data_IF_525997379904
#
_entry.id   IF_525997379904
#
_cell.length_a   1.000
_cell.length_b   1.000
_cell.length_c   1.000
_cell.angle_alpha   90.00
_cell.angle_beta   90.00
_cell.angle_gamma   90.00
#
_symmetry.space_group_name_H-M   'P 1'
#
loop_
_entity.id
_entity.type
_entity.pdbx_description
1 polymer ?
#
# COMPACT_ATOMS: atom_id res chain seq x y z
N UNK A 1 -1.13 -35.39 -1.60
CA UNK A 1 0.08 -34.73 -2.68
C UNK A 1 -1.29 -35.33 -3.63
N UNK A 2 -1.91 -36.49 -3.95
CA UNK A 2 -2.44 -36.76 -5.34
C UNK A 2 -3.58 -36.21 -5.53
N UNK A 3 -4.28 -35.67 -4.89
CA UNK A 3 -5.68 -34.19 -4.66
C UNK A 3 -4.87 -32.93 -5.21
N UNK A 4 -3.22 -32.63 -5.13
CA UNK A 4 -2.97 -31.44 -5.67
C UNK A 4 -2.86 -30.87 -6.86
N UNK A 5 -2.68 -31.88 -7.76
CA UNK A 5 -2.78 -31.68 -9.32
C UNK A 5 -4.56 -31.28 -9.58
N UNK A 6 -5.21 -31.88 -9.39
CA UNK A 6 -6.45 -31.75 -9.00
C UNK A 6 -7.15 -30.45 -8.74
N UNK A 7 -7.25 -30.20 -7.39
CA UNK A 7 -7.41 -28.77 -7.13
C UNK A 7 -6.40 -27.79 -7.53
N UNK A 8 -5.35 -27.81 -8.20
CA UNK A 8 -4.48 -26.82 -9.05
C UNK A 8 -5.57 -26.38 -10.26
N UNK A 9 -5.91 -27.53 -11.24
CA UNK A 9 -6.64 -27.22 -12.54
C UNK A 9 -7.49 -26.78 -12.19
N UNK A 10 -8.49 -27.29 -10.78
CA UNK A 10 -9.86 -26.08 -10.69
C UNK A 10 -9.74 -24.79 -10.39
N UNK A 11 -8.69 -24.44 -9.91
CA UNK A 11 -8.60 -22.98 -9.10
C UNK A 11 -8.21 -22.58 -10.58
N UNK A 12 -7.05 -23.05 -11.37
CA UNK A 12 -7.09 -22.82 -12.89
C UNK A 12 -7.83 -22.17 -13.64
N UNK A 13 -9.46 -23.43 -14.12
CA UNK A 13 -10.05 -22.92 -14.08
C UNK A 13 -11.08 -21.56 -14.02
N UNK A 14 -10.72 -21.32 -12.36
CA UNK A 14 -11.77 -20.41 -11.83
C UNK A 14 -10.53 -19.06 -12.36
N UNK A 15 -9.51 -19.08 -12.77
CA UNK A 15 -8.44 -17.65 -12.46
C UNK A 15 -7.86 -17.43 -11.07
N UNK A 16 -7.90 -18.57 -10.41
CA UNK A 16 -7.50 -18.44 -8.89
C UNK A 16 -6.33 -19.64 -8.51
N UNK A 17 -5.39 -19.74 -9.37
CA UNK A 17 -3.91 -20.85 -9.68
C UNK A 17 -3.03 -19.55 -9.45
N UNK A 18 -3.03 -18.21 -9.91
CA UNK A 18 -1.50 -17.68 -10.34
C UNK A 18 -0.75 -17.08 -8.94
N UNK A 19 0.59 -17.97 -8.92
CA UNK A 19 1.68 -17.92 -8.30
C UNK A 19 1.59 -16.49 -7.73
N UNK A 20 2.10 -16.06 -6.59
CA UNK A 20 2.86 -14.70 -6.47
C UNK A 20 2.38 -14.28 -4.60
N UNK A 21 1.84 -15.71 -3.95
CA UNK A 21 1.82 -15.41 -2.44
C UNK A 21 3.14 -15.26 -2.06
N UNK A 22 2.68 -14.21 -0.64
CA UNK A 22 4.54 -13.60 -0.04
C UNK A 22 5.10 -12.79 -0.81
N UNK A 23 4.54 -12.62 -2.43
CA UNK A 23 5.49 -11.78 -3.16
C UNK A 23 5.04 -10.73 -2.88
N UNK A 24 6.23 -9.53 -3.67
CA UNK A 24 6.00 -8.07 -3.61
C UNK A 24 4.41 -7.92 -4.17
N UNK A 25 3.92 -8.58 -5.29
CA UNK A 25 2.31 -8.21 -5.75
C UNK A 25 1.40 -8.61 -4.59
N UNK A 26 1.41 -9.67 -3.70
CA UNK A 26 0.56 -9.92 -2.42
C UNK A 26 0.36 -8.74 -1.46
N UNK A 27 -0.36 -7.88 -2.33
CA UNK A 27 -0.66 -6.58 -1.32
C UNK A 27 -1.90 -6.85 -0.88
N UNK A 28 -1.97 -6.61 0.51
CA UNK A 28 -3.11 -6.49 1.30
C UNK A 28 -3.71 -5.13 1.54
N UNK A 29 -4.85 -5.44 1.58
CA UNK A 29 -6.06 -4.07 1.43
C UNK A 29 -7.04 -4.71 2.38
N UNK A 30 -7.58 -4.00 3.35
CA UNK A 30 -9.08 -4.05 3.79
C UNK A 30 -9.97 -3.31 3.20
N UNK A 31 -11.29 -3.20 3.20
CA UNK A 31 -12.25 -3.02 2.05
C UNK A 31 -12.02 -1.43 1.52
N UNK A 32 -11.57 -0.99 2.74
CA UNK A 32 -11.59 0.67 2.27
C UNK A 32 -13.02 1.59 1.43
N UNK A 33 -13.44 2.44 1.22
CA UNK A 33 -14.56 3.84 0.99
C UNK A 33 -15.47 2.44 0.46
N UNK A 34 -15.36 1.49 -0.15
CA UNK A 34 -16.09 0.70 -1.41
C UNK A 34 -16.80 0.13 -0.57
N UNK A 35 -17.03 -0.22 0.78
CA UNK A 35 -17.82 -1.35 1.21
C UNK A 35 -18.28 -0.13 3.12
N UNK A 36 -17.14 0.44 3.45
CA UNK A 36 -16.47 0.49 4.88
C UNK A 36 -17.08 2.00 5.18
N UNK A 37 -17.95 2.35 5.80
CA UNK A 37 -18.84 3.61 6.30
C UNK A 37 -17.12 4.55 6.77
N UNK A 38 -16.19 3.94 8.06
CA UNK A 38 -15.31 4.54 8.56
C UNK A 38 -13.64 4.91 7.51
N UNK A 39 -14.00 4.39 6.10
CA UNK A 39 -12.38 4.71 5.53
C UNK A 39 -13.17 6.23 5.00
N UNK A 40 -11.54 6.49 4.77
CA UNK A 40 -11.59 8.11 3.95
C UNK A 40 -10.77 7.71 3.00
N UNK A 41 -10.76 6.48 2.39
CA UNK A 41 -9.73 5.90 0.83
C UNK A 41 -10.05 5.06 0.51
N UNK A 42 -9.73 4.60 -0.88
CA UNK A 42 -10.23 3.13 -1.55
C UNK A 42 -8.77 2.20 -1.16
N UNK A 43 -8.53 1.74 -0.65
CA UNK A 43 -7.99 0.94 -0.39
C UNK A 43 -7.96 -0.70 -1.01
N UNK A 44 -8.63 -0.94 -1.86
CA UNK A 44 -8.99 -1.87 -2.91
C UNK A 44 -8.10 -1.39 -4.15
N UNK A 45 -8.31 -0.13 -4.29
CA UNK A 45 -8.21 0.30 -5.61
C UNK A 45 -6.78 0.78 -5.59
N UNK A 46 -6.04 0.69 -4.51
CA UNK A 46 -4.69 1.21 -4.77
C UNK A 46 -3.71 0.42 -4.38
N UNK A 47 -4.57 -0.71 -3.91
CA UNK A 47 -3.49 -2.24 -3.90
C UNK A 47 -3.83 -2.62 -5.39
N UNK A 48 -4.81 -2.75 -6.06
CA UNK A 48 -4.38 -3.38 -7.62
C UNK A 48 -3.77 -2.47 -8.64
N UNK A 49 -3.50 -0.81 -8.07
CA UNK A 49 -2.45 -0.10 -8.75
C UNK A 49 -1.60 -0.64 -8.33
N UNK A 50 -1.02 -0.07 -6.92
CA UNK A 50 0.57 -1.13 -7.21
C UNK A 50 0.90 -2.05 -7.39
N UNK A 51 -0.08 -3.25 -7.64
CA UNK A 51 0.10 -4.47 -8.09
C UNK A 51 0.36 -4.51 -9.46
N UNK A 52 -0.24 -3.76 -10.35
CA UNK A 52 -0.30 -3.09 -11.84
C UNK A 52 1.27 -2.46 -11.96
N UNK A 53 1.73 -1.68 -11.09
CA UNK A 53 2.84 -0.69 -11.01
C UNK A 53 3.96 -1.87 -10.50
N UNK A 54 4.00 -2.39 -9.82
CA UNK A 54 5.32 -3.45 -9.60
C UNK A 54 5.14 -4.63 -10.96
N UNK A 55 4.24 -5.22 -11.67
CA UNK A 55 4.07 -5.81 -12.50
C UNK A 55 4.79 -4.87 -13.78
N UNK A 56 4.51 -3.78 -13.90
CA UNK A 56 5.13 -2.99 -15.13
C UNK A 56 6.55 -2.99 -15.02
N UNK A 57 6.99 -2.78 -13.88
CA UNK A 57 8.31 -2.33 -12.98
C UNK A 57 9.21 -4.14 -13.13
N UNK A 58 8.72 -4.53 -13.45
CA UNK A 58 9.15 -5.97 -13.25
C UNK A 58 9.66 -6.45 -11.62
N UNK A 59 9.00 -5.92 -11.39
CA UNK A 59 8.87 -5.84 -9.77
C UNK A 59 8.23 -7.03 -8.70
N UNK A 60 7.16 -7.75 -9.14
CA UNK A 60 6.14 -8.34 -8.96
C UNK A 60 6.50 -9.50 -8.72
N UNK A 61 7.76 -10.18 -8.57
CA UNK A 61 8.15 -11.27 -8.00
C UNK A 61 9.36 -11.34 -6.80
N UNK A 62 9.53 -9.92 -5.77
CA UNK A 62 10.19 -9.53 -5.07
C UNK A 62 9.54 -10.16 -4.28
N UNK A 63 10.59 -10.98 -3.04
CA UNK A 63 10.27 -11.70 -1.89
C UNK A 63 10.68 -11.04 -0.81
N UNK A 64 9.86 -11.67 0.61
CA UNK A 64 10.89 -10.65 1.69
C UNK A 64 10.03 -9.21 1.64
N UNK A 65 9.36 -8.58 1.39
CA UNK A 65 8.44 -7.17 1.71
C UNK A 65 7.28 -7.52 1.47
N UNK A 66 6.33 -7.10 2.45
CA UNK A 66 4.67 -7.25 2.44
C UNK A 66 4.50 -5.60 2.48
N UNK A 67 3.60 -5.55 1.63
CA UNK A 67 2.69 -4.10 1.74
C UNK A 67 1.33 -4.18 1.86
N UNK A 68 0.86 -3.84 3.40
CA UNK A 68 -0.75 -3.39 3.64
C UNK A 68 -1.24 -2.03 3.43
N UNK A 69 -2.58 -1.90 2.99
CA UNK A 69 -3.23 -0.69 3.21
C UNK A 69 -4.68 -1.17 4.06
N UNK A 70 -4.51 0.30 4.74
CA UNK A 70 -5.99 0.37 4.83
C UNK A 70 -6.46 1.95 4.75
N UNK A 71 -8.05 1.61 4.60
CA UNK A 71 -8.94 2.85 4.04
C UNK A 71 -8.69 3.96 5.55
N UNK A 72 -8.53 3.53 6.35
CA UNK A 72 -8.52 4.63 7.29
C UNK A 72 -7.39 4.25 8.70
N UNK A 73 -7.47 5.06 9.77
CA UNK A 73 -6.25 4.70 10.64
C UNK A 73 -6.69 3.59 11.43
N UNK A 74 -8.23 2.81 11.52
CA UNK A 74 -8.14 1.68 12.47
C UNK A 74 -7.20 0.77 12.23
N UNK A 75 -6.88 0.67 10.79
CA UNK A 75 -5.42 -0.76 10.44
C UNK A 75 -6.41 -1.82 10.27
N UNK A 76 -7.84 -1.93 9.79
CA UNK A 76 -7.92 -3.53 8.95
C UNK A 76 -6.92 -4.35 8.54
N UNK A 77 -6.55 -3.51 7.33
CA UNK A 77 -5.57 -3.88 6.72
C UNK A 77 -4.29 -4.60 7.51
N UNK A 78 -4.13 -3.94 8.68
CA UNK A 78 -2.73 -4.52 9.02
C UNK A 78 -1.44 -3.48 8.73
N UNK A 79 -1.95 -2.21 8.18
CA UNK A 79 -1.22 -0.99 7.75
C UNK A 79 0.23 -1.27 8.78
N UNK A 80 0.25 -1.21 10.34
CA UNK A 80 1.04 -1.04 11.37
C UNK A 80 1.99 -1.95 11.46
N UNK A 81 1.62 -3.25 11.06
CA UNK A 81 2.89 -4.55 10.90
C UNK A 81 3.38 -5.21 10.01
N UNK A 82 3.29 -4.43 8.90
CA UNK A 82 3.76 -4.53 7.30
C UNK A 82 5.37 -3.88 7.07
N UNK A 83 6.05 -4.49 6.58
CA UNK A 83 7.47 -4.06 5.95
C UNK A 83 7.03 -2.62 5.48
N UNK A 84 5.62 -2.28 4.35
CA UNK A 84 4.93 -1.32 3.73
C UNK A 84 3.83 -1.08 3.81
N UNK A 85 2.99 0.16 4.84
CA UNK A 85 2.27 0.17 5.37
C UNK A 85 1.63 1.52 4.82
N UNK A 86 0.45 1.47 4.13
CA UNK A 86 -0.51 2.68 4.08
C UNK A 86 -1.88 2.85 5.06
N UNK A 87 -2.09 4.15 5.38
CA UNK A 87 -3.49 4.37 5.80
C UNK A 87 -3.74 5.38 5.14
N UNK A 88 -5.11 5.40 4.22
CA UNK A 88 -5.72 6.84 4.30
C UNK A 88 -6.05 8.02 5.32
N UNK A 89 -6.02 8.83 4.75
CA UNK A 89 -6.46 10.09 5.39
C UNK A 89 -6.42 11.45 3.72
N UNK A 90 -7.48 12.00 4.39
CA UNK A 90 -8.55 13.14 3.27
C UNK A 90 -6.66 14.22 3.32
N UNK A 91 -6.20 14.79 2.24
CA UNK A 91 -5.62 15.86 1.86
C UNK A 91 -6.06 17.05 1.50
N UNK A 92 -5.68 18.68 2.18
CA UNK A 92 -5.83 19.48 0.89
C UNK A 92 -5.34 20.10 0.69
N UNK A 93 -5.55 20.28 -0.58
CA UNK A 93 -3.93 21.28 -1.98
C UNK A 93 -5.10 21.81 -2.61
N UNK A 94 -4.61 22.85 -3.33
CA UNK A 94 -5.20 23.91 -4.14
C UNK A 94 -6.64 23.70 -3.64
N UNK A 95 -6.86 24.60 -2.53
CA UNK A 95 -8.45 24.79 -2.02
C UNK A 95 -9.12 23.52 -2.08
N UNK A 96 -9.29 22.54 -3.12
CA UNK A 96 -9.64 21.51 -3.35
C UNK A 96 -9.11 20.33 -1.90
N UNK A 97 -10.06 19.24 -1.55
CA UNK A 97 -10.19 18.40 -1.24
C UNK A 97 -9.54 16.60 -1.96
N UNK A 98 -8.38 16.05 -1.73
CA UNK A 98 -7.97 15.21 -2.33
C UNK A 98 -7.93 13.77 -1.69
N UNK A 99 -8.10 12.67 -2.33
CA UNK A 99 -7.30 11.41 -1.64
C UNK A 99 -5.79 11.50 -1.18
N UNK A 100 -5.48 10.64 -0.32
CA UNK A 100 -4.31 10.35 0.50
C UNK A 100 -3.59 9.75 1.28
N UNK A 101 -2.44 9.28 1.50
CA UNK A 101 -2.00 8.02 2.04
C UNK A 101 -1.37 8.64 2.98
N UNK A 102 -1.02 8.06 4.32
CA UNK A 102 0.38 8.20 5.14
C UNK A 102 0.98 6.84 5.06
N UNK A 103 2.51 6.65 4.41
CA UNK A 103 2.96 6.00 4.53
C UNK A 103 3.83 5.81 5.53
N UNK A 104 3.77 4.06 6.16
CA UNK A 104 4.41 3.59 6.95
C UNK A 104 5.86 2.63 6.29
N UNK A 105 7.25 2.70 7.73
CA UNK A 105 7.40 1.43 7.20
C UNK A 105 8.45 1.05 7.96
N UNK A 106 8.79 0.01 8.24
CA UNK A 106 9.54 -1.03 9.09
C UNK A 106 8.47 -1.71 9.88
N UNK A 107 6.76 -1.74 9.46
CA UNK A 107 6.54 -3.22 10.29
C UNK A 107 6.72 -4.25 10.50
N UNK A 108 7.08 -4.90 11.28
CA UNK A 108 7.51 -6.05 11.75
C UNK A 108 6.85 -7.17 12.75
N UNK A 109 6.74 -8.46 12.73
CA UNK A 109 5.87 -9.06 13.18
C UNK A 109 6.98 -10.28 13.11
N UNK A 110 7.46 -10.59 14.29
CA UNK A 110 8.10 -12.13 14.39
C UNK A 110 8.45 -12.83 15.74
N UNK A 111 9.10 -14.09 15.73
CA UNK A 111 9.12 -14.37 17.41
C UNK A 111 9.93 -14.00 18.43
N UNK A 112 10.62 -13.10 17.80
CA UNK A 112 11.31 -12.24 18.98
C UNK A 112 11.09 -11.03 19.24
N UNK A 113 10.23 -10.39 18.36
CA UNK A 113 9.84 -8.77 18.28
C UNK A 113 8.95 -8.78 17.47
N UNK A 114 8.11 -7.43 17.88
CA UNK A 114 6.96 -7.27 16.72
C UNK A 114 7.13 -5.55 17.26
N UNK A 115 7.17 -4.88 15.86
CA UNK A 115 7.33 -3.48 15.64
C UNK A 115 6.48 -3.01 14.81
N UNK A 116 5.88 -1.43 15.31
CA UNK A 116 4.96 -1.13 14.42
C UNK A 116 5.78 -0.42 13.13
N UNK A 117 5.64 0.19 12.01
CA UNK A 117 5.94 0.57 10.99
C UNK A 117 5.71 2.23 11.60
N UNK A 118 7.30 2.91 11.05
CA UNK A 118 7.03 4.21 11.58
C UNK A 118 6.98 5.01 10.25
N UNK A 119 6.20 6.66 10.76
CA UNK A 119 5.84 7.39 9.10
C UNK A 119 7.18 7.92 8.61
N UNK A 120 6.67 7.39 7.55
CA UNK A 120 8.04 8.20 6.27
C UNK A 120 7.46 9.51 5.72
N UNK A 121 6.38 9.42 4.89
CA UNK A 121 5.77 10.27 4.08
C UNK A 121 4.25 10.59 4.06
N UNK A 122 4.00 11.61 3.85
CA UNK A 122 2.37 12.15 3.09
C UNK A 122 2.17 11.86 1.92
N UNK A 123 1.36 10.76 0.79
CA UNK A 123 1.25 11.14 -0.34
C UNK A 123 -0.11 11.22 -0.56
N UNK A 124 0.25 11.73 -1.83
CA UNK A 124 -1.45 11.88 -2.75
C UNK A 124 -1.63 10.71 -3.38
N UNK A 125 -2.74 9.52 -3.32
CA UNK A 125 -3.21 8.48 -3.37
C UNK A 125 -2.80 7.57 -5.19
N UNK A 126 -2.42 8.89 -5.67
CA UNK A 126 -2.12 8.36 -7.35
C UNK A 126 -0.78 8.80 -7.22
N UNK A 127 0.27 9.28 -6.56
CA UNK A 127 1.72 8.95 -5.83
C UNK A 127 1.89 7.67 -5.29
N UNK A 128 1.29 7.27 -4.64
CA UNK A 128 1.48 5.74 -3.95
C UNK A 128 2.15 4.42 -4.56
N UNK A 129 1.68 4.66 -5.64
CA UNK A 129 2.19 3.22 -6.08
C UNK A 129 3.82 3.45 -6.22
N UNK A 130 3.70 4.56 -6.89
CA UNK A 130 5.31 4.75 -7.16
C UNK A 130 6.51 4.82 -6.55
N UNK A 131 5.60 5.39 -5.01
CA UNK A 131 6.53 5.16 -3.94
C UNK A 131 6.85 3.44 -3.34
N UNK A 132 5.77 2.97 -3.44
CA UNK A 132 5.91 1.37 -3.15
C UNK A 132 7.05 0.98 -4.45
N UNK A 133 6.60 0.95 -6.03
CA UNK A 133 7.62 0.80 -6.70
C UNK A 133 9.19 1.00 -6.35
N UNK A 134 9.64 2.36 -5.92
CA UNK A 134 11.07 3.16 -5.33
C UNK A 134 11.34 2.43 -4.38
N UNK A 135 10.29 2.27 -3.42
CA UNK A 135 11.17 1.35 -2.38
C UNK A 135 10.92 -0.25 -2.50
N UNK A 136 10.48 -1.13 -3.38
CA UNK A 136 10.73 -2.02 -3.27
C UNK A 136 11.67 -2.27 -4.61
N UNK A 137 11.78 -1.45 -5.64
CA UNK A 137 13.05 -2.02 -6.31
C UNK A 137 14.56 -1.03 -5.94
N UNK A 138 14.58 -0.26 -5.12
CA UNK A 138 15.66 0.09 -3.80
C UNK A 138 16.14 -1.22 -2.89
N UNK A 139 15.29 -1.80 -2.25
CA UNK A 139 15.25 -2.84 -1.47
C UNK A 139 15.94 -4.29 -2.36
N UNK A 140 15.37 -4.38 -3.45
CA UNK A 140 15.66 -5.72 -4.37
C UNK A 140 17.49 -5.53 -5.02
N UNK A 141 17.69 -4.37 -5.19
CA UNK A 141 18.70 -3.73 -5.54
C UNK A 141 20.26 -3.79 -4.83
N UNK A 142 19.60 -3.44 -3.84
CA UNK A 142 20.55 -2.82 -2.17
C UNK A 142 20.39 -4.31 -1.24
N UNK A 143 19.85 -5.14 -1.23
CA UNK A 143 19.65 -6.07 0.19
C UNK A 143 20.61 -7.28 0.03
N UNK A 144 21.72 -7.06 0.74
CA UNK A 144 21.88 -8.66 1.02
C UNK A 144 21.40 -9.99 0.89
N UNK A 145 22.17 -10.68 0.65
CA UNK A 145 21.66 -12.35 0.56
C UNK A 145 20.94 -12.70 1.89
N UNK A 146 19.50 -12.93 2.07
CA UNK A 146 18.91 -13.50 3.46
C UNK A 146 18.71 -11.82 4.48
N UNK A 147 19.02 -10.92 3.67
CA UNK A 147 18.50 -9.84 4.46
C UNK A 147 16.88 -9.87 4.39
N UNK A 148 16.50 -8.84 5.71
CA UNK A 148 15.07 -9.20 5.88
C UNK A 148 14.60 -7.38 5.37
N UNK A 149 13.67 -7.09 5.03
CA UNK A 149 13.26 -5.46 4.86
C UNK A 149 13.43 -4.68 6.44
N UNK A 150 13.41 -4.84 7.23
CA UNK A 150 13.60 -4.29 8.34
C UNK A 150 15.24 -4.09 8.77
N UNK A 151 15.93 -5.23 8.72
CA UNK A 151 17.03 -5.13 8.52
C UNK A 151 18.04 -3.70 7.43
N UNK A 152 17.83 -4.15 6.22
CA UNK A 152 17.70 -3.28 5.21
C UNK A 152 17.46 -1.90 5.38
N UNK A 153 15.88 -1.60 6.02
CA UNK A 153 15.75 -0.49 6.34
C UNK A 153 16.17 0.43 7.34
N UNK A 154 16.94 -0.68 8.59
CA UNK A 154 17.61 -0.41 9.70
C UNK A 154 19.19 0.43 9.16
N UNK A 155 19.64 -0.12 8.25
CA UNK A 155 20.93 -0.14 7.36
C UNK A 155 20.39 1.04 6.53
N UNK A 156 19.79 1.40 5.65
CA UNK A 156 19.35 2.49 4.80
C UNK A 156 18.95 3.92 5.91
N UNK A 157 19.14 3.62 6.79
CA UNK A 157 18.85 5.06 7.64
C UNK A 157 17.55 5.32 8.24
N UNK A 158 16.78 4.25 8.19
CA UNK A 158 15.36 3.82 8.41
C UNK A 158 14.22 5.05 7.43
N UNK A 159 12.95 5.06 8.08
CA UNK A 159 12.27 5.16 7.53
C UNK A 159 11.89 6.66 6.82
N UNK A 160 12.33 7.52 7.73
CA UNK A 160 12.55 9.08 8.21
C UNK A 160 13.26 9.66 6.58
N UNK A 161 14.57 8.31 6.60
CA UNK A 161 15.69 8.55 5.58
C UNK A 161 15.36 8.43 3.95
N UNK A 162 14.35 7.21 3.66
CA UNK A 162 13.28 6.70 2.93
C UNK A 162 12.32 7.85 2.71
N UNK A 163 11.80 8.39 3.41
CA UNK A 163 10.65 8.96 3.36
C UNK A 163 11.34 10.29 2.61
N UNK A 164 12.60 10.68 2.89
CA UNK A 164 13.32 11.58 2.32
C UNK A 164 13.70 12.08 0.98
N UNK A 165 13.85 10.86 0.42
CA UNK A 165 14.16 10.36 -0.91
C UNK A 165 12.92 10.00 -1.98
N UNK A 166 11.91 9.95 -1.35
CA UNK A 166 10.52 10.36 -2.28
C UNK A 166 10.23 11.47 -2.08
N UNK A 167 10.76 12.68 -1.56
CA UNK A 167 10.13 14.10 -1.39
C UNK A 167 9.19 14.71 -2.34
N UNK A 168 9.58 14.43 -3.80
CA UNK A 168 9.68 14.92 -4.99
C UNK A 168 7.80 14.00 -5.21
N UNK A 169 7.47 12.87 -4.38
CA UNK A 169 6.37 12.27 -4.64
C UNK A 169 4.92 13.07 -3.59
N UNK A 170 5.51 13.73 -2.54
CA UNK A 170 4.54 14.33 -1.59
C UNK A 170 3.51 15.84 -2.14
N UNK A 171 4.00 15.99 -3.12
CA UNK A 171 3.38 17.33 -3.97
C UNK A 171 1.98 16.95 -4.68
N UNK A 172 0.77 17.09 -4.43
CA UNK A 172 -0.43 17.55 -5.38
C UNK A 172 -0.28 19.01 -6.31
N UNK A 173 -0.15 18.40 -7.94
CA UNK A 173 -0.17 18.82 -8.56
C UNK A 173 -1.43 19.79 -8.89
N UNK A 174 -1.69 20.64 -9.92
CA UNK A 174 -2.78 21.34 -9.96
C UNK A 174 -3.82 21.06 -9.93
N UNK A 175 -4.56 20.81 -9.77
CA UNK A 175 -5.93 20.38 -10.15
C UNK A 175 -6.50 20.38 -11.63
N UNK A 176 -6.55 21.82 -12.46
CA UNK A 176 -6.58 22.08 -13.98
C UNK A 176 -5.96 21.52 -14.87
N UNK A 177 -4.73 21.02 -14.35
CA UNK A 177 -4.12 20.20 -15.07
C UNK A 177 -3.93 18.79 -15.06
N UNK A 178 -4.09 18.44 -13.45
CA UNK A 178 -3.80 16.71 -13.50
C UNK A 178 -5.21 16.73 -12.56
N UNK A 179 -6.56 16.73 -13.19
CA UNK A 179 -7.65 16.28 -12.09
C UNK A 179 -7.66 14.86 -11.64
N UNK A 180 -6.82 13.91 -11.94
CA UNK A 180 -7.09 12.66 -11.74
C UNK A 180 -6.74 11.93 -10.18
N UNK A 181 -5.62 13.43 -9.93
CA UNK A 181 -5.04 13.53 -8.21
C UNK A 181 -6.58 13.96 -7.02
N UNK A 182 -7.62 14.52 -7.21
CA UNK A 182 -8.44 14.62 -6.84
C UNK A 182 -9.50 13.94 -7.06
N UNK A 183 -9.21 12.53 -7.48
CA UNK A 183 -10.31 11.98 -7.84
C UNK A 183 -10.09 10.24 -7.09
N UNK A 184 -10.41 9.93 -6.01
CA UNK A 184 -10.34 8.21 -5.41
C UNK A 184 -10.06 7.42 -6.75
N UNK A 185 -9.33 6.11 -6.56
CA UNK A 185 -9.57 4.82 -7.14
C UNK A 185 -10.95 4.28 -7.47
N UNK A 186 -11.38 4.02 -8.54
CA UNK A 186 -12.85 3.29 -8.97
C UNK A 186 -13.42 4.17 -8.39
N UNK A 187 -13.35 5.81 -8.40
CA UNK A 187 -14.45 6.73 -8.28
C UNK A 187 -14.23 7.32 -9.53
N UNK A 188 -15.38 8.08 -9.95
CA UNK A 188 -15.77 9.01 -11.28
C UNK A 188 -15.87 10.37 -11.22
N UNK A 189 -16.04 11.08 -9.07
CA UNK A 189 -16.60 12.48 -8.92
C UNK A 189 -15.17 13.21 -8.30
N UNK A 190 -15.00 13.87 -7.89
CA UNK A 190 -14.37 14.75 -6.86
C UNK A 190 -13.98 14.21 -5.97
N UNK A 191 -13.05 13.78 -5.33
CA UNK A 191 -13.02 13.58 -4.00
C UNK A 191 -13.64 13.80 -3.16
N UNK A 192 -14.43 12.93 -1.64
CA UNK A 192 -15.27 13.75 -0.95
C UNK A 192 -15.13 12.86 0.31
N UNK A 193 -14.31 13.18 1.59
CA UNK A 193 -14.38 12.15 2.41
C UNK A 193 -15.91 11.89 3.28
N UNK A 194 -16.66 11.28 2.83
CA UNK A 194 -17.86 10.96 3.04
C UNK A 194 -17.69 9.85 4.33
N UNK A 195 -17.60 10.64 6.06
CA UNK A 195 -17.53 9.59 7.01
C UNK A 195 -18.45 9.06 7.47
N UNK A 196 -19.44 7.61 7.63
CA UNK A 196 -20.79 8.03 7.56
C UNK A 196 -20.58 7.31 9.60
N UNK A 197 -21.76 7.37 9.88
CA UNK A 197 -22.00 6.69 11.89
C UNK A 197 -21.21 5.00 11.73
N UNK A 198 -20.13 4.98 12.71
CA UNK A 198 -20.01 3.53 13.06
C UNK A 198 -20.72 3.13 13.82
N UNK A 199 -20.95 1.61 13.40
CA UNK A 199 -21.87 0.90 14.51
C UNK A 199 -20.06 0.46 15.78
N UNK A 200 -19.08 0.72 15.78
CA UNK A 200 -18.41 0.74 16.70
C UNK A 200 -18.49 1.81 17.56
N UNK A 201 -19.11 2.71 17.30
CA UNK A 201 -19.69 4.23 18.37
C UNK A 201 -20.17 4.15 19.34
N UNK A 202 -20.00 2.31 19.90
CA UNK A 202 -21.00 2.80 21.59
C UNK A 202 -20.33 2.99 22.58
#
# INVERSE_FOLDING_TARGET
>A
EDQLKDLYARLDAIDMARPGAELARDVVACPGADTCNLAVTQSRGLASAIGEALEAAGLAEVDGVRTNISGCTNSCGQHHAADIGFFGAERRAHGKSAPGYQLLLGGYVGQARAEFGQKALRLPAKAAPQAAVRIIGRYAEERSYGETFISWLERSGGAKEIGASLKDLDEFPDPDENPDFYVDYGETGPYEAVIGDSECAV
#
